data_IF_407016336136
#
_entry.id   IF_407016336136
#
_cell.length_a   1.000
_cell.length_b   1.000
_cell.length_c   1.000
_cell.angle_alpha   90.00
_cell.angle_beta   90.00
_cell.angle_gamma   90.00
#
_symmetry.space_group_name_H-M   'P 1'
#
loop_
_entity.id
_entity.type
_entity.pdbx_description
1 polymer ?
#
# COMPACT_ATOMS: atom_id res chain seq x y z
N UNK A 1 13.39 20.67 -25.07
CA UNK A 1 13.30 20.89 -24.07
C UNK A 1 12.52 19.68 -22.99
N UNK A 2 13.48 19.34 -22.32
CA UNK A 2 13.02 18.06 -21.79
C UNK A 2 12.21 17.89 -20.60
N UNK A 3 10.95 17.69 -21.14
CA UNK A 3 9.71 17.44 -19.96
C UNK A 3 10.74 16.37 -18.46
N UNK A 4 10.66 17.30 -17.75
CA UNK A 4 10.80 16.62 -16.49
C UNK A 4 9.80 15.26 -16.40
N UNK A 5 10.42 14.24 -15.12
CA UNK A 5 9.61 12.79 -15.11
C UNK A 5 8.55 13.27 -14.24
N UNK A 6 7.06 13.05 -15.04
CA UNK A 6 5.99 13.07 -13.59
C UNK A 6 5.89 12.55 -12.52
N UNK A 7 5.40 13.03 -11.66
CA UNK A 7 5.83 12.72 -10.51
C UNK A 7 4.50 11.55 -10.05
N UNK A 8 3.50 10.90 -10.83
CA UNK A 8 2.54 10.28 -10.74
C UNK A 8 2.99 9.36 -11.04
N UNK A 9 3.67 9.48 -12.45
CA UNK A 9 4.66 8.28 -12.76
C UNK A 9 5.64 7.66 -12.24
N UNK A 10 6.53 8.32 -11.31
CA UNK A 10 7.44 8.16 -10.79
C UNK A 10 7.08 7.10 -9.73
N UNK A 11 5.80 8.04 -8.71
CA UNK A 11 5.25 7.18 -8.30
C UNK A 11 4.34 5.74 -8.06
N UNK A 12 4.24 5.71 -9.53
CA UNK A 12 3.46 4.41 -9.87
C UNK A 12 4.91 3.31 -9.77
N UNK A 13 5.92 3.63 -10.40
CA UNK A 13 6.64 2.59 -10.99
C UNK A 13 7.19 2.54 -9.24
N UNK A 14 7.88 2.99 -8.21
CA UNK A 14 7.77 2.74 -7.16
C UNK A 14 6.76 2.02 -6.44
N UNK A 15 5.58 2.30 -6.59
CA UNK A 15 4.78 1.11 -6.24
C UNK A 15 4.92 0.14 -6.28
N UNK A 16 5.04 -0.35 -7.96
CA UNK A 16 5.45 -1.32 -8.53
C UNK A 16 6.57 -1.98 -8.03
N UNK A 17 7.90 -1.49 -7.93
CA UNK A 17 8.90 -2.07 -7.44
C UNK A 17 9.22 -2.14 -6.38
N UNK A 18 7.75 -1.99 -4.70
CA UNK A 18 7.44 -2.67 -3.74
C UNK A 18 8.01 -4.05 -3.93
N UNK A 19 8.93 -4.73 -2.86
CA UNK A 19 9.13 -6.12 -2.84
C UNK A 19 8.12 -7.00 -2.69
N UNK A 20 7.44 -7.69 -3.10
CA UNK A 20 6.07 -8.50 -2.54
C UNK A 20 6.66 -10.04 -2.51
N UNK A 21 8.03 -10.43 -2.75
CA UNK A 21 8.23 -11.41 -1.97
C UNK A 21 8.14 -11.87 -0.85
N UNK A 22 7.77 -13.40 -0.11
CA UNK A 22 7.54 -13.80 1.12
C UNK A 22 8.03 -14.69 1.06
N UNK A 23 9.45 -15.47 2.07
CA UNK A 23 9.68 -16.23 2.34
C UNK A 23 9.54 -17.54 3.50
N UNK A 24 9.14 -18.12 3.14
CA UNK A 24 8.27 -19.22 4.08
C UNK A 24 9.67 -19.78 4.53
N UNK A 25 9.89 -19.80 5.61
CA UNK A 25 10.69 -20.29 6.94
C UNK A 25 10.78 -21.79 7.69
N UNK A 26 9.46 -22.35 7.80
CA UNK A 26 8.49 -23.44 7.62
C UNK A 26 7.25 -23.38 7.32
N UNK A 27 6.86 -24.52 7.22
CA UNK A 27 5.43 -24.97 6.85
C UNK A 27 4.72 -26.16 8.13
N UNK A 28 3.98 -26.62 8.15
CA UNK A 28 2.96 -27.62 8.82
C UNK A 28 1.16 -27.48 8.71
N UNK A 29 1.31 -28.76 8.98
CA UNK A 29 -0.11 -28.92 8.39
C UNK A 29 -0.50 -29.39 9.71
N UNK A 30 -1.28 -29.14 10.94
CA UNK A 30 -1.96 -29.17 11.91
C UNK A 30 -3.34 -30.18 11.90
N UNK A 31 -3.87 -29.75 10.92
CA UNK A 31 -5.12 -30.59 10.58
C UNK A 31 -5.40 -30.73 9.05
N UNK A 32 -6.44 -31.51 8.91
CA UNK A 32 -6.81 -31.31 7.43
C UNK A 32 -7.37 -30.06 7.04
N UNK A 33 -6.79 -29.50 5.91
CA UNK A 33 -7.30 -28.43 5.51
C UNK A 33 -6.98 -27.20 6.13
N UNK A 34 -5.91 -27.22 6.92
CA UNK A 34 -5.40 -26.19 7.78
C UNK A 34 -3.71 -25.85 7.48
N UNK A 35 -3.49 -25.48 7.37
CA UNK A 35 -1.70 -25.13 6.93
C UNK A 35 -1.08 -24.03 7.53
N UNK A 36 -0.35 -24.05 8.45
CA UNK A 36 0.61 -23.08 9.07
C UNK A 36 1.84 -22.60 8.71
N UNK A 37 2.45 -21.52 8.40
CA UNK A 37 3.60 -21.09 8.20
C UNK A 37 3.93 -20.35 8.95
N UNK A 38 5.83 -20.37 8.98
CA UNK A 38 5.98 -19.39 9.80
C UNK A 38 6.85 -18.53 8.48
N UNK A 39 6.96 -17.21 7.99
CA UNK A 39 7.76 -16.32 7.19
C UNK A 39 8.57 -15.42 7.95
N UNK A 40 9.70 -14.99 7.17
CA UNK A 40 10.69 -13.68 7.55
C UNK A 40 9.74 -12.91 7.63
N UNK A 41 9.18 -12.08 6.88
CA UNK A 41 8.44 -10.82 6.93
C UNK A 41 6.92 -11.12 6.38
N UNK A 42 6.02 -10.76 7.33
CA UNK A 42 4.30 -10.62 6.84
C UNK A 42 4.12 -9.66 5.94
N UNK A 43 4.43 -8.88 5.77
CA UNK A 43 4.40 -7.55 4.80
C UNK A 43 2.74 -6.69 5.77
N UNK A 44 2.06 -6.76 4.36
CA UNK A 44 1.01 -6.47 4.32
C UNK A 44 -0.39 -7.32 4.59
N UNK A 45 0.06 -8.62 4.67
CA UNK A 45 -0.96 -9.51 4.27
C UNK A 45 -1.67 -9.55 5.66
N UNK A 46 -2.89 -9.87 5.58
CA UNK A 46 -4.00 -9.37 6.17
C UNK A 46 -5.46 -10.42 6.52
N UNK A 47 -6.25 -10.80 7.11
CA UNK A 47 -6.96 -11.75 7.22
C UNK A 47 -7.85 -11.41 6.28
N UNK A 48 -8.50 -12.76 6.30
CA UNK A 48 -9.78 -13.32 4.57
C UNK A 48 -8.72 -12.53 3.33
N UNK A 49 -8.01 -12.29 3.26
CA UNK A 49 -7.54 -12.38 1.87
C UNK A 49 -7.24 -13.97 1.19
N UNK A 50 -6.71 -13.82 -0.20
CA UNK A 50 -6.65 -15.29 -0.94
C UNK A 50 -5.26 -14.88 -1.38
N UNK A 51 -4.09 -16.22 -0.80
CA UNK A 51 -2.79 -15.97 -1.61
C UNK A 51 -2.79 -17.34 -2.24
N UNK A 52 -2.19 -17.26 -3.71
CA UNK A 52 -1.27 -18.19 -4.31
C UNK A 52 -0.02 -18.78 -4.38
N UNK A 53 0.15 -19.71 -3.39
CA UNK A 53 1.42 -20.51 -3.02
C UNK A 53 1.62 -21.63 -3.87
N UNK A 54 2.56 -22.14 -4.18
CA UNK A 54 2.96 -22.91 -4.91
C UNK A 54 1.68 -23.21 -6.44
N UNK A 55 0.77 -22.06 -6.34
CA UNK A 55 -0.44 -22.50 -7.17
C UNK A 55 -1.20 -23.10 -6.82
N UNK A 56 -1.54 -23.02 -5.68
CA UNK A 56 -3.12 -23.35 -5.36
C UNK A 56 -3.35 -22.52 -4.46
N UNK A 57 -4.20 -21.74 -3.80
CA UNK A 57 -5.40 -21.09 -3.02
C UNK A 57 -5.41 -20.95 -1.89
N UNK A 58 -5.51 -19.89 -1.00
CA UNK A 58 -5.40 -20.63 0.45
C UNK A 58 -5.80 -18.71 0.84
N UNK A 59 -6.85 -19.31 2.00
CA UNK A 59 -7.42 -18.28 2.64
C UNK A 59 -6.83 -18.02 4.23
N UNK A 60 -6.20 -16.48 3.77
CA UNK A 60 -5.66 -16.37 5.59
C UNK A 60 -6.69 -15.84 6.65
N UNK A 61 -6.37 -17.30 7.27
CA UNK A 61 -7.91 -17.02 8.78
C UNK A 61 -7.24 -16.25 9.82
N UNK A 62 -5.61 -16.38 10.51
CA UNK A 62 -5.41 -15.56 10.88
C UNK A 62 -3.37 -15.13 10.95
N UNK A 63 -3.16 -14.18 11.64
CA UNK A 63 -2.08 -13.83 12.07
C UNK A 63 -1.06 -13.72 13.25
N UNK A 64 -0.47 -14.45 13.92
CA UNK A 64 0.04 -14.08 15.24
C UNK A 64 1.74 -14.11 14.73
N UNK A 65 2.00 -12.76 15.50
CA UNK A 65 3.75 -12.80 14.90
C UNK A 65 3.96 -12.88 13.39
N UNK A 66 5.10 -13.85 13.32
CA UNK A 66 5.48 -14.07 11.99
C UNK A 66 4.82 -15.67 11.12
N UNK A 67 3.68 -16.21 12.10
CA UNK A 67 3.26 -17.04 11.90
C UNK A 67 1.46 -16.62 11.26
N UNK A 68 1.30 -17.55 10.07
CA UNK A 68 0.29 -17.20 9.15
C UNK A 68 -0.50 -18.79 9.25
N UNK A 69 -1.84 -18.48 9.86
CA UNK A 69 -2.78 -20.00 9.66
C UNK A 69 -3.75 -19.51 8.54
N UNK A 70 -3.76 -20.28 7.28
CA UNK A 70 -4.11 -20.43 6.06
C UNK A 70 -5.14 -21.82 6.06
N UNK A 71 -6.18 -21.61 5.63
CA UNK A 71 -7.49 -22.44 4.70
C UNK A 71 -6.79 -23.26 3.78
N UNK A 72 -6.55 -24.29 3.26
CA UNK A 72 -6.61 -24.83 2.19
C UNK A 72 -6.68 -26.55 2.17
N UNK A 73 -6.81 -27.00 0.81
CA UNK A 73 -6.60 -28.91 1.02
C UNK A 73 -5.08 -28.94 0.89
N UNK A 74 -4.40 -28.35 -0.04
CA UNK A 74 -3.25 -28.82 -0.25
C UNK A 74 -1.87 -28.33 0.98
N UNK A 75 -0.74 -29.73 1.09
CA UNK A 75 0.29 -29.24 1.69
C UNK A 75 1.16 -28.03 1.05
N UNK A 76 1.64 -26.88 1.61
CA UNK A 76 2.45 -26.40 1.30
C UNK A 76 3.95 -26.85 1.21
N UNK A 77 5.00 -26.96 -0.39
CA UNK A 77 5.91 -27.47 -0.54
C UNK A 77 7.08 -26.37 -1.30
N UNK A 78 6.96 -24.95 -1.14
CA UNK A 78 7.31 -24.03 -1.76
C UNK A 78 7.99 -23.21 -0.59
N UNK A 79 8.94 -23.06 -0.36
CA UNK A 79 10.11 -22.05 0.13
C UNK A 79 9.41 -20.57 -0.17
N UNK A 80 8.77 -20.03 -0.78
CA UNK A 80 8.27 -18.75 -1.20
C UNK A 80 7.09 -18.50 -1.92
N UNK A 81 6.19 -16.94 -1.49
CA UNK A 81 5.30 -16.65 -2.65
C UNK A 81 5.30 -15.17 -2.91
N UNK A 82 4.67 -14.76 -4.02
CA UNK A 82 4.78 -13.58 -4.15
C UNK A 82 3.17 -12.70 -3.86
N UNK A 83 2.92 -11.67 -2.90
CA UNK A 83 1.54 -11.08 -2.95
C UNK A 83 1.11 -10.64 -3.77
N UNK A 84 -0.53 -10.23 -4.06
CA UNK A 84 -1.06 -9.45 -4.83
C UNK A 84 -0.83 -8.00 -5.04
N UNK A 85 -1.00 -7.72 -6.51
CA UNK A 85 -0.75 -6.32 -6.76
C UNK A 85 -1.03 -5.14 -6.08
N UNK A 86 -0.34 -4.20 -5.54
CA UNK A 86 -0.96 -3.24 -4.62
C UNK A 86 -1.22 -2.15 -6.24
N UNK A 87 -2.39 -1.75 -6.15
CA UNK A 87 -3.16 -0.65 -7.13
C UNK A 87 -2.53 0.68 -6.52
N UNK A 88 -1.97 1.56 -7.74
CA UNK A 88 -1.91 3.06 -7.83
C UNK A 88 -2.60 3.41 -8.05
N UNK A 89 -3.64 3.95 -7.30
CA UNK A 89 -4.40 5.33 -8.17
C UNK A 89 -3.79 6.89 -7.49
N UNK A 90 -4.25 7.73 -8.62
CA UNK A 90 -4.03 9.04 -8.28
C UNK A 90 -5.38 10.21 -8.90
N UNK A 91 -5.73 11.15 -7.84
CA UNK A 91 -6.70 11.75 -8.57
C UNK A 91 -7.55 12.82 -7.31
N UNK A 92 -8.63 13.73 -7.77
CA UNK A 92 -9.71 14.14 -6.72
C UNK A 92 -10.08 13.34 -5.86
N UNK A 93 -10.79 13.36 -4.98
CA UNK A 93 -11.50 12.30 -4.23
C UNK A 93 -12.53 11.92 -4.85
N UNK A 94 -13.61 12.51 -5.53
CA UNK A 94 -14.83 12.32 -6.45
C UNK A 94 -14.41 11.42 -7.61
N UNK A 95 -13.03 12.15 -8.42
CA UNK A 95 -12.85 10.74 -9.65
C UNK A 95 -12.03 9.70 -9.26
N UNK A 96 -11.53 9.52 -7.91
CA UNK A 96 -10.69 8.01 -7.74
C UNK A 96 -12.43 7.46 -7.52
N UNK A 97 -13.16 8.25 -6.74
CA UNK A 97 -14.62 7.56 -6.05
C UNK A 97 -15.18 6.61 -7.40
N UNK A 98 -15.79 7.80 -8.08
CA UNK A 98 -15.84 7.56 -9.20
C UNK A 98 -15.14 5.98 -10.04
N UNK A 99 -13.60 6.07 -9.96
CA UNK A 99 -12.96 5.22 -10.90
C UNK A 99 -12.92 3.58 -9.90
N UNK A 100 -13.06 4.00 -8.32
CA UNK A 100 -13.28 2.22 -7.72
C UNK A 100 -14.83 2.18 -7.91
N UNK A 101 -15.93 2.65 -7.74
CA UNK A 101 -17.19 2.44 -8.37
C UNK A 101 -17.44 1.56 -9.60
N UNK A 102 -16.61 1.97 -10.39
CA UNK A 102 -16.90 0.79 -11.96
C UNK A 102 -16.04 -0.56 -11.58
N UNK A 103 -14.72 -0.90 -10.94
CA UNK A 103 -14.85 -2.16 -10.71
C UNK A 103 -15.22 -2.61 -10.00
N UNK A 104 -16.01 -3.88 -10.20
CA UNK A 104 -17.03 -4.77 -9.77
C UNK A 104 -16.42 -5.58 -8.53
N UNK A 105 -15.51 -5.96 -7.83
CA UNK A 105 -14.59 -6.47 -6.99
C UNK A 105 -13.60 -5.79 -6.31
N UNK A 106 -13.40 -6.50 -5.33
CA UNK A 106 -12.71 -5.65 -4.30
C UNK A 106 -10.83 -6.02 -4.41
N UNK A 107 -11.29 -7.23 -4.63
CA UNK A 107 -9.68 -8.03 -5.89
C UNK A 107 -8.90 -7.16 -6.54
N UNK A 108 -9.60 -6.35 -7.12
CA UNK A 108 -9.49 -5.66 -7.96
C UNK A 108 -8.74 -4.08 -7.83
N UNK A 109 -9.21 -3.85 -6.11
CA UNK A 109 -9.18 -2.52 -5.84
C UNK A 109 -8.00 -2.62 -4.84
N UNK A 110 -8.33 -3.22 -3.74
CA UNK A 110 -7.26 -3.25 -2.77
C UNK A 110 -6.28 -4.46 -2.38
N UNK A 111 -5.04 -4.36 -2.51
CA UNK A 111 -4.65 -3.10 -1.20
C UNK A 111 -4.67 -1.84 -2.13
N UNK A 112 -4.62 -0.61 -1.69
CA UNK A 112 -4.07 0.21 -3.10
C UNK A 112 -3.61 1.51 -2.58
N UNK A 113 -2.82 2.09 -2.87
CA UNK A 113 -1.86 3.50 -2.79
C UNK A 113 -2.76 4.82 -3.61
N UNK A 114 -3.45 5.40 -2.86
CA UNK A 114 -3.94 6.67 -3.54
C UNK A 114 -3.44 8.15 -2.80
N UNK A 115 -2.76 8.31 -3.91
CA UNK A 115 -2.38 9.90 -4.17
C UNK A 115 -3.42 11.14 -4.38
N UNK A 116 -3.50 11.54 -3.68
CA UNK A 116 -4.51 12.79 -3.47
C UNK A 116 -4.23 14.00 -4.76
N UNK A 117 -4.43 14.25 -5.45
CA UNK A 117 -3.91 15.10 -6.75
C UNK A 117 -4.00 16.96 -6.00
N UNK A 118 -4.23 17.36 -4.81
CA UNK A 118 -4.17 18.39 -4.73
C UNK A 118 -2.62 18.70 -3.69
N UNK A 119 -1.81 18.59 -4.65
CA UNK A 119 -0.75 18.52 -4.18
C UNK A 119 0.54 19.96 -4.70
N UNK A 120 1.37 20.23 -4.07
CA UNK A 120 2.04 21.28 -4.41
C UNK A 120 3.52 21.19 -4.69
N UNK A 121 4.25 21.54 -6.02
CA UNK A 121 5.53 21.11 -6.24
C UNK A 121 6.23 22.58 -6.32
N UNK A 122 7.32 22.47 -5.89
CA UNK A 122 8.58 23.59 -6.02
C UNK A 122 9.31 23.04 -7.23
N UNK A 123 9.93 23.96 -8.24
CA UNK A 123 10.22 23.30 -8.97
C UNK A 123 12.02 24.28 -8.94
N UNK A 124 13.23 24.05 -9.03
CA UNK A 124 14.58 24.66 -8.56
C UNK A 124 15.07 24.23 -10.26
N UNK A 125 15.10 25.24 -10.76
CA UNK A 125 15.52 25.87 -12.13
C UNK A 125 17.74 26.08 -11.62
N UNK A 126 17.98 26.67 -10.64
CA UNK A 126 19.03 26.89 -10.17
C UNK A 126 20.36 25.61 -10.26
N UNK A 127 21.70 26.20 -10.00
CA UNK A 127 23.04 24.77 -9.94
C UNK A 127 22.92 24.35 -9.03
N UNK A 128 21.42 24.10 -8.18
CA UNK A 128 21.07 22.72 -7.13
C UNK A 128 21.47 21.71 -7.70
N UNK A 129 21.33 20.55 -6.80
CA UNK A 129 21.51 19.33 -7.16
C UNK A 129 19.83 18.33 -7.10
N UNK A 130 19.50 19.40 -6.35
CA UNK A 130 18.01 19.04 -6.74
C UNK A 130 16.58 19.71 -7.44
N UNK A 131 15.86 18.91 -8.17
CA UNK A 131 14.92 19.17 -9.31
C UNK A 131 14.22 19.77 -8.85
N UNK A 132 13.10 19.04 -8.01
CA UNK A 132 12.02 19.57 -7.28
C UNK A 132 11.89 19.26 -6.08
N UNK A 133 10.72 19.86 -5.35
CA UNK A 133 9.85 19.35 -4.12
C UNK A 133 8.37 19.04 -4.27
N UNK A 134 8.15 17.68 -3.80
CA UNK A 134 6.92 17.89 -3.94
C UNK A 134 6.43 17.14 -2.79
N UNK A 135 4.93 18.19 -1.91
CA UNK A 135 4.59 17.94 -1.07
C UNK A 135 3.17 17.08 -0.72
N UNK A 136 3.68 15.91 -0.63
CA UNK A 136 2.71 14.49 -1.54
C UNK A 136 1.67 14.19 -0.23
N UNK A 137 0.42 13.76 -0.15
CA UNK A 137 -0.69 13.01 0.53
C UNK A 137 -1.01 11.67 -0.23
N UNK A 138 -0.62 10.61 0.56
CA UNK A 138 -0.48 9.47 -0.25
C UNK A 138 -1.26 8.31 0.71
N UNK A 139 -2.48 7.73 0.45
CA UNK A 139 -3.28 6.69 1.08
C UNK A 139 -2.90 5.30 1.27
N UNK A 140 -2.81 4.80 2.31
CA UNK A 140 -2.48 3.14 2.29
C UNK A 140 -3.67 2.84 2.63
N UNK A 141 -4.62 2.10 1.60
CA UNK A 141 -6.24 1.41 1.83
C UNK A 141 -6.10 -0.11 1.81
N UNK A 142 -7.36 -0.57 2.37
CA UNK A 142 -6.88 -1.97 2.32
C UNK A 142 -8.81 -2.17 2.52
N UNK A 143 -9.80 -2.83 2.51
CA UNK A 143 -11.25 -3.39 2.42
C UNK A 143 -11.10 -3.36 3.71
N UNK A 144 -12.45 -2.90 4.89
CA UNK A 144 -12.77 -2.91 5.77
C UNK A 144 -14.24 -3.51 6.13
N UNK A 145 -14.09 -4.51 7.37
CA UNK A 145 -15.91 -4.47 7.34
C UNK A 145 -16.17 -3.64 8.45
N UNK A 146 -17.23 -2.58 7.96
CA UNK A 146 -17.43 -1.37 9.04
C UNK A 146 -18.14 -1.95 10.17
N UNK A 147 -19.50 -3.06 10.05
CA UNK A 147 -20.77 -3.43 10.36
C UNK A 147 -20.04 -4.39 11.58
N UNK A 148 -19.08 -4.96 11.65
CA UNK A 148 -18.61 -6.43 12.70
C UNK A 148 -17.22 -5.92 13.36
N UNK A 149 -15.99 -5.37 12.78
CA UNK A 149 -14.90 -4.64 13.15
C UNK A 149 -15.71 -3.82 14.42
N UNK A 150 -14.52 -3.96 15.10
CA UNK A 150 -14.32 -3.07 16.60
C UNK A 150 -12.70 -2.55 15.82
N UNK A 151 -12.56 -1.47 17.17
CA UNK A 151 -11.26 -0.62 17.09
C UNK A 151 -9.95 -1.24 16.59
N UNK A 152 -9.81 -2.56 17.77
CA UNK A 152 -8.83 -2.86 17.93
C UNK A 152 -8.87 -4.16 16.20
N UNK A 153 -9.65 -4.28 16.11
CA UNK A 153 -10.00 -5.48 14.57
C UNK A 153 -9.70 -4.56 13.51
N UNK A 154 -10.13 -2.76 13.23
CA UNK A 154 -9.06 -2.25 12.56
C UNK A 154 -7.37 -1.85 12.38
N UNK A 155 -7.16 -1.37 13.61
CA UNK A 155 -6.02 -1.87 13.91
C UNK A 155 -5.24 -3.31 13.48
N UNK A 156 -5.50 -4.60 13.87
CA UNK A 156 -5.20 -5.66 13.65
C UNK A 156 -4.97 -6.12 12.26
N UNK A 157 -6.59 -5.57 11.36
CA UNK A 157 -6.68 -6.28 10.54
C UNK A 157 -6.07 -5.04 9.08
N UNK A 158 -6.27 -3.63 9.31
CA UNK A 158 -5.92 -3.14 8.27
C UNK A 158 -4.89 -1.98 8.56
N UNK A 159 -4.98 -1.43 9.40
CA UNK A 159 -3.87 -0.56 9.67
C UNK A 159 -2.78 -0.85 9.94
N UNK A 160 -2.36 -1.93 10.79
CA UNK A 160 -0.76 -2.15 10.78
C UNK A 160 -0.58 -3.03 9.40
N UNK A 161 -1.13 -3.49 8.84
CA UNK A 161 -1.32 -4.01 7.65
C UNK A 161 -0.34 -3.18 6.08
N UNK A 162 -1.32 -2.21 6.36
CA UNK A 162 -1.10 -0.70 5.38
C UNK A 162 0.47 0.09 6.33
N UNK A 163 0.34 -0.10 7.61
CA UNK A 163 1.49 0.28 8.03
C UNK A 163 2.83 -0.17 7.52
N UNK A 164 2.99 -1.26 7.93
CA UNK A 164 4.21 -2.64 6.93
C UNK A 164 3.94 -2.27 5.73
N UNK A 165 2.74 -2.03 4.71
CA UNK A 165 2.93 -1.47 3.22
C UNK A 165 3.72 0.18 3.29
N UNK A 166 3.35 0.55 3.71
CA UNK A 166 3.92 2.16 4.20
C UNK A 166 5.28 1.89 4.12
N UNK A 167 6.23 1.37 5.30
CA UNK A 167 7.12 1.71 5.89
C UNK A 167 7.90 0.44 4.22
N UNK A 168 7.35 -0.29 3.23
CA UNK A 168 8.11 -0.68 2.42
C UNK A 168 7.91 -0.16 1.24
N UNK A 169 7.05 1.22 1.43
CA UNK A 169 6.89 2.26 0.11
C UNK A 169 8.07 2.99 0.37
N UNK A 170 8.05 3.57 1.83
CA UNK A 170 9.47 4.52 2.26
C UNK A 170 10.92 3.88 2.15
N UNK A 171 10.89 2.33 2.33
CA UNK A 171 12.63 1.89 1.69
C UNK A 171 12.85 1.93 0.48
N UNK A 172 11.39 1.71 -0.57
CA UNK A 172 11.71 1.22 -1.67
C UNK A 172 12.08 3.04 -2.55
N UNK A 173 11.36 4.02 -1.94
CA UNK A 173 11.82 5.47 -2.29
C UNK A 173 13.33 5.39 -1.64
N UNK A 174 13.38 5.38 -0.54
CA UNK A 174 15.05 5.59 0.26
C UNK A 174 16.20 4.42 -0.86
N UNK A 175 15.75 3.91 -1.90
CA UNK A 175 16.69 2.81 -2.32
C UNK A 175 16.95 3.48 -3.97
N UNK A 176 16.06 4.78 -4.38
CA UNK A 176 16.01 5.14 -5.37
C UNK A 176 17.08 6.45 -5.14
N UNK A 177 18.43 6.35 -7.05
CA UNK A 177 19.09 7.29 -6.57
C UNK A 177 18.76 8.86 -6.89
N UNK A 178 17.60 8.85 -7.53
CA UNK A 178 16.67 10.34 -7.29
C UNK A 178 16.43 10.58 -6.27
N UNK A 179 15.95 10.01 -5.05
CA UNK A 179 15.56 10.37 -3.89
C UNK A 179 16.12 11.21 -2.98
N UNK A 180 16.60 11.93 -2.60
CA UNK A 180 16.99 12.40 -1.15
C UNK A 180 16.15 11.55 -0.02
N UNK A 181 17.29 10.81 0.68
CA UNK A 181 16.75 10.40 1.88
C UNK A 181 15.52 10.74 3.10
N UNK A 182 14.88 9.97 2.93
CA UNK A 182 13.00 10.20 3.52
C UNK A 182 13.85 10.53 4.78
N UNK A 183 13.92 11.01 5.90
CA UNK A 183 14.16 11.24 7.22
C UNK A 183 12.96 11.16 8.23
N UNK A 184 11.96 11.77 7.52
CA UNK A 184 10.69 12.54 8.49
C UNK A 184 9.79 12.02 7.54
N UNK A 185 8.56 11.51 8.08
CA UNK A 185 7.39 11.40 7.77
C UNK A 185 6.07 11.53 8.47
N UNK A 186 4.99 11.81 7.98
CA UNK A 186 3.69 11.67 9.14
C UNK A 186 2.95 10.88 8.90
N UNK A 187 2.45 9.58 9.44
CA UNK A 187 1.71 8.41 9.52
C UNK A 187 0.76 8.88 10.41
N UNK A 188 -1.29 9.19 9.75
CA UNK A 188 -2.22 9.30 10.56
C UNK A 188 -3.07 8.05 9.97
N UNK A 189 -3.46 6.90 11.25
CA UNK A 189 -4.63 5.66 10.98
C UNK A 189 -5.56 6.65 10.34
N UNK A 190 -6.60 5.66 9.66
CA UNK A 190 -7.81 6.35 9.37
C UNK A 190 -8.57 4.69 9.41
N UNK A 191 -9.14 4.59 10.69
CA UNK A 191 -10.22 3.21 10.97
C UNK A 191 -11.11 3.34 9.66
N UNK A 192 -11.95 4.56 9.85
CA UNK A 192 -12.54 4.85 8.46
C UNK A 192 -12.24 5.97 7.74
N UNK A 193 -12.04 5.30 6.51
CA UNK A 193 -11.71 6.51 5.53
C UNK A 193 -13.08 6.75 4.87
N UNK A 194 -12.90 8.32 4.47
CA UNK A 194 -14.58 8.92 3.65
C UNK A 194 -15.60 8.62 4.73
N UNK A 195 -15.42 8.63 5.66
CA UNK A 195 -16.59 9.04 6.57
C UNK A 195 -16.70 9.89 7.54
N UNK A 196 -16.97 11.07 6.83
CA UNK A 196 -17.41 12.30 8.08
C UNK A 196 -18.51 12.71 8.59
N UNK A 197 -18.25 12.89 9.83
CA UNK A 197 -19.03 13.17 10.85
C UNK A 197 -18.88 14.13 11.04
N UNK A 198 -20.27 15.19 10.39
CA UNK A 198 -20.69 15.99 10.75
C UNK A 198 -20.44 16.90 12.10
N UNK A 199 -20.70 18.06 12.44
CA UNK A 199 -21.09 18.99 13.79
C UNK A 199 -22.52 18.23 14.30
N UNK A 200 -23.43 17.84 13.46
CA UNK A 200 -24.63 16.91 13.91
C UNK A 200 -24.38 15.64 13.97
N UNK A 201 -23.70 15.12 13.95
CA UNK A 201 -23.92 13.74 14.23
C UNK A 201 -24.27 13.02 13.03
N UNK A 202 -24.39 13.51 11.57
CA UNK A 202 -24.29 13.05 10.73
C UNK A 202 -23.42 12.54 9.77
N UNK A 203 -23.25 11.33 9.46
CA UNK A 203 -22.08 10.60 8.50
C UNK A 203 -22.41 11.06 7.27
N UNK A 204 -21.64 11.37 6.49
CA UNK A 204 -21.43 11.49 4.78
C UNK A 204 -20.16 10.62 4.43
N UNK A 205 -20.14 9.89 3.71
CA UNK A 205 -19.63 9.11 2.83
C UNK A 205 -19.16 9.61 1.16
N UNK A 206 -17.74 9.81 1.43
CA UNK A 206 -17.19 10.17 0.20
C UNK A 206 -16.97 9.30 -0.68
N UNK A 207 -16.67 7.99 -0.17
CA UNK A 207 -16.47 6.53 -0.74
C UNK A 207 -17.47 6.01 -0.45
N UNK A 208 -17.82 5.44 -1.87
CA UNK A 208 -18.56 3.67 -1.57
C UNK A 208 -18.08 2.86 -0.96
N UNK A 209 -16.73 2.24 -1.21
CA UNK A 209 -16.13 1.51 -0.88
C UNK A 209 -16.06 1.73 0.85
N UNK A 210 -16.01 0.59 1.28
CA UNK A 210 -15.62 0.69 3.44
C UNK A 210 -14.34 0.31 3.11
N UNK A 211 -13.20 1.37 3.13
CA UNK A 211 -12.01 1.66 3.34
C UNK A 211 -11.54 1.98 4.25
N UNK A 212 -10.22 1.62 5.00
CA UNK A 212 -8.87 1.89 6.28
C UNK A 212 -7.94 1.46 5.51
N UNK A 213 -6.89 1.94 6.60
CA UNK A 213 -5.92 2.11 6.37
C UNK A 213 -5.04 3.49 7.50
N UNK A 214 -3.77 3.98 6.43
CA UNK A 214 -3.21 4.85 6.93
C UNK A 214 -3.18 5.93 5.68
N UNK A 215 -2.78 8.04 6.34
CA UNK A 215 -2.78 8.04 5.43
C UNK A 215 -1.06 8.83 5.68
N UNK A 216 -0.08 8.83 4.56
CA UNK A 216 1.18 8.95 4.80
C UNK A 216 1.63 10.74 4.29
N UNK A 217 1.77 11.65 4.98
CA UNK A 217 2.10 13.15 4.18
C UNK A 217 3.78 13.20 4.31
N UNK A 218 4.54 13.48 2.89
CA UNK A 218 5.42 13.50 2.69
C UNK A 218 6.67 15.26 2.26
N UNK A 219 7.57 15.21 2.28
CA UNK A 219 7.71 16.08 1.33
C UNK A 219 9.03 15.46 0.47
N UNK A 220 8.60 15.35 -0.81
CA UNK A 220 9.33 13.92 -1.61
C UNK A 220 10.11 15.31 -2.58
N UNK A 221 11.76 15.34 -2.05
CA UNK A 221 12.65 15.98 -2.64
C UNK A 221 13.53 14.95 -3.93
N UNK A 222 13.58 15.58 -5.28
CA UNK A 222 14.24 14.65 -5.85
C UNK A 222 15.09 15.19 -6.50
N UNK A 223 16.49 14.57 -7.17
CA UNK A 223 17.71 15.20 -7.30
C UNK A 223 17.34 15.14 -8.95
N UNK A 224 17.82 16.09 -9.21
CA UNK A 224 17.93 15.99 -11.26
C UNK A 224 19.12 14.69 -11.29
N UNK A 225 18.31 14.19 -12.52
CA UNK A 225 18.94 13.41 -13.36
C UNK A 225 20.43 13.99 -13.54
N UNK A 226 21.04 12.52 -13.10
CA UNK A 226 22.71 12.28 -13.42
C UNK A 226 22.88 11.81 -14.36
N UNK A 227 22.15 11.88 -15.65
CA UNK A 227 22.10 11.27 -16.90
C UNK A 227 22.45 12.71 -17.78
N UNK A 228 23.75 12.89 -17.67
CA UNK A 228 24.04 13.67 -18.98
C UNK A 228 23.96 13.28 -20.41
N UNK A 229 22.96 12.32 -20.32
CA UNK A 229 23.38 11.48 -21.55
C UNK A 229 22.10 11.22 -22.48
N UNK A 230 21.81 12.90 -22.88
CA UNK A 230 21.06 13.75 -23.44
C UNK A 230 21.66 15.17 -23.80
N UNK A 231 22.92 15.33 -23.86
CA UNK A 231 23.16 16.73 -24.37
C UNK A 231 24.06 16.48 -25.85
N UNK A 232 22.13 16.30 -26.59
CA UNK A 232 22.57 16.68 -27.93
C UNK A 232 21.87 18.03 -28.67
#
# INVERSE_FOLDING_TARGET
>A
MTYKTDIIEYLSDVVDAIDKTVNIVSATTPSAGIQEITVDDIKWIQPSIVLSIGGNDYTVSSISGCVITLIGASAIVVSSFTLPTVYFFHGTVKETNITLTKRQFDTQKTPLVYLLEIFSERFNEDVDEFDRVSDLRLFFLTHANFEEWEVDDFYANSIKPMQRLTQHFIDTLNKQVRVQQIRDYELTNLSRFGVYVNNKGFESTLFEDKLSGVELRISLELRKPTDCSGCC
#
